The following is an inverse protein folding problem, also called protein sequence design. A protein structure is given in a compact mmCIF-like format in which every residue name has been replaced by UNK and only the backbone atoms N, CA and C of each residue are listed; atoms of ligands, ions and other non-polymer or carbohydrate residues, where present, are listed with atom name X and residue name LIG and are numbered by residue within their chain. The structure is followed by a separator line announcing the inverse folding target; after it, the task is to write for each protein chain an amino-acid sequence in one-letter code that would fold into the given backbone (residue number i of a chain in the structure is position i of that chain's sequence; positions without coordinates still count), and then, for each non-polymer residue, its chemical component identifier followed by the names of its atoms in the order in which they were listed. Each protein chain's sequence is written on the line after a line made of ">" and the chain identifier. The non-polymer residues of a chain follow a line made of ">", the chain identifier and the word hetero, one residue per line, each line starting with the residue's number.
data_IF_536053659694
#
_entry.id   IF_536053659694
#
_cell.length_a   1.000
_cell.length_b   1.000
_cell.length_c   1.000
_cell.angle_alpha   90.00
_cell.angle_beta   90.00
_cell.angle_gamma   90.00
#
_symmetry.space_group_name_H-M   'P 1'
#
loop_
_entity.id
_entity.type
_entity.pdbx_description
1 polymer ?
#
# COMPACT_ATOMS: atom_id res chain seq x y z
N UNK A 1 68.21 -40.03 23.38
CA UNK A 1 68.27 -38.30 22.70
C UNK A 1 66.96 -38.12 21.28
N UNK A 2 65.86 -38.57 21.37
CA UNK A 2 65.19 -38.48 19.88
C UNK A 2 64.74 -37.35 20.37
N UNK A 3 64.52 -36.54 18.94
CA UNK A 3 63.79 -35.11 19.07
C UNK A 3 62.61 -35.59 18.01
N UNK A 4 61.48 -35.41 18.45
CA UNK A 4 60.19 -35.50 17.84
C UNK A 4 60.12 -34.47 17.16
N UNK A 5 59.55 -34.23 16.20
CA UNK A 5 58.94 -33.23 15.28
C UNK A 5 57.71 -33.02 14.79
N UNK A 6 56.86 -31.80 15.22
CA UNK A 6 55.53 -31.99 15.23
C UNK A 6 55.34 -31.37 13.82
N UNK A 7 54.63 -31.86 12.90
CA UNK A 7 53.97 -31.64 11.93
C UNK A 7 52.46 -30.87 11.94
N UNK A 8 53.22 -29.71 11.61
CA UNK A 8 51.45 -28.92 12.06
C UNK A 8 50.47 -29.39 10.31
N UNK A 9 49.38 -29.37 10.37
CA UNK A 9 48.66 -29.87 9.65
C UNK A 9 47.88 -28.47 9.26
N UNK A 10 48.02 -27.36 8.22
CA UNK A 10 47.24 -26.41 7.42
C UNK A 10 45.83 -26.73 6.92
N UNK A 11 44.71 -26.85 8.03
CA UNK A 11 43.78 -27.09 6.93
C UNK A 11 43.20 -25.88 6.53
N UNK A 12 43.25 -25.72 5.13
CA UNK A 12 42.88 -24.62 4.50
C UNK A 12 40.93 -24.85 4.33
N UNK A 13 40.61 -23.65 5.02
CA UNK A 13 38.68 -23.77 5.44
C UNK A 13 38.65 -22.73 3.82
N UNK A 14 38.10 -23.58 2.54
CA UNK A 14 37.62 -22.87 1.39
C UNK A 14 36.21 -21.74 2.09
N UNK A 15 35.88 -21.10 2.08
CA UNK A 15 34.52 -20.58 1.57
C UNK A 15 33.99 -20.38 0.54
N UNK A 16 33.16 -20.94 0.62
CA UNK A 16 32.41 -20.88 -0.93
C UNK A 16 31.62 -20.08 -0.47
N UNK A 17 31.69 -18.66 -1.41
CA UNK A 17 30.59 -17.72 -1.92
C UNK A 17 29.59 -18.27 -2.71
N UNK A 18 28.59 -18.24 -1.70
CA UNK A 18 27.63 -18.64 -2.25
C UNK A 18 27.37 -17.37 -2.94
N UNK A 19 27.10 -17.35 -4.47
CA UNK A 19 26.40 -16.17 -5.55
C UNK A 19 24.96 -16.42 -5.26
N UNK A 20 24.25 -15.65 -4.59
CA UNK A 20 22.67 -14.79 -5.00
C UNK A 20 23.02 -14.96 -6.55
N UNK A 21 21.95 -15.62 -6.91
CA UNK A 21 21.76 -14.71 -8.26
C UNK A 21 21.11 -13.23 -8.61
N UNK A 22 21.89 -12.56 -8.88
CA UNK A 22 20.59 -11.26 -9.55
C UNK A 22 20.46 -11.74 -10.48
N UNK A 23 19.18 -11.14 -10.19
CA UNK A 23 18.08 -11.09 -11.14
C UNK A 23 18.55 -10.05 -12.29
N UNK A 24 18.81 -10.53 -13.42
CA UNK A 24 19.34 -9.75 -14.40
C UNK A 24 18.36 -9.11 -14.83
N UNK A 25 18.82 -7.90 -14.48
CA UNK A 25 17.28 -6.35 -14.63
C UNK A 25 17.39 -6.63 -16.23
N UNK A 26 16.43 -6.12 -16.62
CA UNK A 26 15.67 -6.68 -18.07
C UNK A 26 16.04 -5.42 -18.84
N UNK A 27 16.04 -5.15 -20.15
CA UNK A 27 16.97 -4.29 -21.04
C UNK A 27 15.95 -5.04 -22.28
N UNK A 28 15.78 -3.36 -22.79
CA UNK A 28 15.00 -3.20 -24.03
C UNK A 28 15.81 -3.32 -25.53
N UNK A 29 15.49 -3.82 -26.48
CA UNK A 29 15.85 -3.60 -27.84
C UNK A 29 15.72 -2.48 -28.37
N UNK A 30 16.66 -2.07 -29.10
CA UNK A 30 16.65 -0.99 -30.31
C UNK A 30 15.19 -1.39 -31.06
N UNK A 31 14.03 -0.20 -31.10
CA UNK A 31 12.80 -0.42 -31.62
C UNK A 31 12.16 1.05 -31.86
N UNK A 32 10.60 1.24 -31.92
CA UNK A 32 9.91 2.33 -32.09
C UNK A 32 10.03 2.67 -30.78
N UNK A 33 9.84 4.63 -30.73
CA UNK A 33 9.45 4.88 -29.23
C UNK A 33 7.79 4.61 -29.04
N UNK A 34 7.66 4.30 -27.77
CA UNK A 34 6.29 3.89 -26.85
C UNK A 34 6.24 5.15 -25.90
N UNK A 35 5.52 6.08 -25.88
CA UNK A 35 5.21 7.06 -24.88
C UNK A 35 4.31 6.18 -23.69
N UNK A 36 4.38 6.81 -22.62
CA UNK A 36 3.61 6.26 -21.45
C UNK A 36 3.34 7.36 -20.19
N UNK A 37 1.66 7.12 -20.05
CA UNK A 37 1.54 8.13 -19.06
C UNK A 37 1.87 7.36 -17.92
N UNK A 38 1.94 7.82 -16.51
CA UNK A 38 1.48 7.29 -15.59
C UNK A 38 1.13 8.43 -14.60
N UNK A 39 0.60 7.70 -14.21
CA UNK A 39 -0.22 9.05 -12.77
C UNK A 39 -0.39 8.63 -11.48
N UNK A 40 0.63 8.09 -10.43
CA UNK A 40 0.80 8.12 -9.22
C UNK A 40 0.83 8.52 -7.84
N UNK A 41 0.42 8.15 -6.79
CA UNK A 41 0.64 8.71 -5.52
C UNK A 41 0.01 10.00 -5.60
N UNK A 42 -0.22 10.55 -3.96
CA UNK A 42 -1.28 11.85 -3.82
C UNK A 42 -0.70 13.05 -3.74
N UNK A 43 0.57 13.38 -4.08
CA UNK A 43 1.23 14.65 -3.93
C UNK A 43 2.75 14.32 -4.63
N UNK A 44 3.64 15.22 -4.92
CA UNK A 44 4.45 14.89 -5.58
C UNK A 44 5.65 14.68 -4.19
N UNK A 45 5.69 15.50 -3.30
CA UNK A 45 6.60 15.13 -1.85
C UNK A 45 6.38 13.60 -0.99
N UNK A 46 5.32 13.18 -1.71
CA UNK A 46 5.45 11.84 -1.13
C UNK A 46 5.90 11.02 -1.55
N UNK A 47 7.12 10.53 -0.09
CA UNK A 47 8.53 9.64 -0.57
C UNK A 47 8.20 8.47 -1.35
N UNK A 48 7.17 7.99 -1.14
CA UNK A 48 6.88 6.70 -2.39
C UNK A 48 7.15 6.63 -3.86
N UNK A 49 6.55 8.56 -4.38
CA UNK A 49 6.56 8.90 -5.34
C UNK A 49 8.25 9.17 -6.00
N UNK A 50 8.32 10.24 -4.98
CA UNK A 50 9.64 11.33 -5.00
C UNK A 50 10.94 10.14 -5.15
N UNK A 51 11.03 9.13 -4.16
CA UNK A 51 12.32 8.05 -3.83
C UNK A 51 12.24 6.91 -4.93
N UNK A 52 11.07 6.46 -5.20
CA UNK A 52 10.88 5.17 -5.90
C UNK A 52 10.35 5.28 -7.23
N UNK A 53 8.87 5.84 -7.79
CA UNK A 53 8.50 5.86 -8.51
C UNK A 53 8.86 6.98 -9.83
N UNK A 54 9.35 7.97 -9.40
CA UNK A 54 9.28 8.84 -10.11
C UNK A 54 10.71 8.71 -11.00
N UNK A 55 12.02 8.55 -9.78
CA UNK A 55 13.67 8.13 -10.73
C UNK A 55 13.36 6.30 -11.22
N UNK A 56 12.07 5.70 -10.77
CA UNK A 56 12.35 4.50 -11.43
C UNK A 56 12.09 4.69 -13.35
N UNK A 57 10.57 5.49 -13.30
CA UNK A 57 10.26 5.22 -14.28
C UNK A 57 10.36 5.89 -15.45
N UNK A 58 11.04 7.08 -14.71
CA UNK A 58 11.55 8.44 -15.81
C UNK A 58 12.95 7.97 -15.97
N UNK A 59 13.61 8.07 -15.02
CA UNK A 59 14.64 7.88 -15.23
C UNK A 59 15.88 6.66 -15.46
N UNK A 60 15.47 5.19 -14.97
CA UNK A 60 16.02 4.34 -14.91
C UNK A 60 15.43 3.27 -16.06
N UNK A 61 13.96 3.40 -16.34
CA UNK A 61 13.69 2.76 -17.86
C UNK A 61 14.23 3.55 -18.55
N UNK A 62 14.15 4.57 -19.14
CA UNK A 62 14.42 5.54 -20.20
C UNK A 62 15.94 4.92 -20.69
N UNK A 63 17.07 4.46 -19.64
CA UNK A 63 18.23 4.09 -19.86
C UNK A 63 18.07 2.68 -20.39
N UNK A 64 17.14 1.92 -19.79
CA UNK A 64 17.46 0.50 -19.77
C UNK A 64 16.36 -0.08 -21.39
N UNK A 65 15.75 1.11 -21.47
CA UNK A 65 14.96 0.65 -22.88
C UNK A 65 15.30 1.04 -24.07
N UNK A 66 17.31 2.07 -23.54
CA UNK A 66 18.02 2.55 -24.48
C UNK A 66 16.96 3.58 -25.02
N UNK A 67 16.52 4.40 -24.27
CA UNK A 67 15.19 5.73 -24.50
C UNK A 67 14.42 5.55 -25.43
N UNK A 68 13.72 3.64 -25.73
CA UNK A 68 12.42 3.28 -26.43
C UNK A 68 11.57 3.79 -25.49
N UNK A 69 11.32 3.99 -24.28
CA UNK A 69 10.01 4.09 -23.49
C UNK A 69 10.82 5.50 -23.11
N UNK A 70 9.24 5.97 -22.95
CA UNK A 70 9.47 7.56 -22.78
C UNK A 70 8.66 7.89 -21.75
N UNK A 71 8.46 7.87 -20.36
CA UNK A 71 7.59 7.53 -19.20
C UNK A 71 7.16 8.91 -18.59
N UNK A 72 5.92 10.03 -19.00
CA UNK A 72 5.71 10.79 -18.13
C UNK A 72 5.03 10.24 -16.89
N UNK A 73 5.69 10.65 -15.67
CA UNK A 73 5.26 10.74 -14.33
C UNK A 73 4.14 12.05 -14.03
N UNK A 74 3.14 11.86 -13.25
CA UNK A 74 2.58 12.88 -12.75
C UNK A 74 1.35 12.33 -11.38
N UNK A 75 1.26 13.40 -10.52
CA UNK A 75 0.64 12.88 -9.40
C UNK A 75 -1.19 13.08 -9.16
N UNK A 76 -1.45 12.97 -8.29
CA UNK A 76 -3.13 13.45 -8.25
C UNK A 76 -3.74 14.67 -8.15
N UNK A 77 -2.47 15.52 -7.41
CA UNK A 77 -2.75 17.28 -7.08
C UNK A 77 -2.29 17.74 -8.48
N UNK A 78 -1.48 17.07 -8.93
CA UNK A 78 -0.77 17.70 -10.15
C UNK A 78 -1.75 17.91 -11.25
N UNK A 79 -2.88 16.44 -11.36
CA UNK A 79 -3.75 16.36 -12.18
C UNK A 79 -5.18 17.06 -11.81
N UNK A 80 -4.99 17.44 -10.57
CA UNK A 80 -6.40 17.97 -9.85
C UNK A 80 -7.36 17.04 -10.08
N UNK A 81 -6.67 15.94 -9.02
CA UNK A 81 -7.98 14.90 -8.57
C UNK A 81 -7.79 13.67 -7.59
N UNK A 82 -9.09 13.61 -7.03
CA UNK A 82 -8.32 13.09 -5.84
C UNK A 82 -7.79 11.50 -5.69
N UNK A 83 -8.07 10.53 -6.48
CA UNK A 83 -7.22 9.63 -7.03
C UNK A 83 -8.84 8.36 -7.11
N UNK A 84 -9.71 9.00 -6.60
CA UNK A 84 -10.98 8.23 -6.62
C UNK A 84 -11.08 7.89 -8.53
N UNK A 85 -10.45 8.93 -9.26
CA UNK A 85 -11.13 9.30 -11.07
C UNK A 85 -9.76 8.47 -10.91
N UNK A 86 -8.72 7.58 -11.09
CA UNK A 86 -7.82 6.93 -11.47
C UNK A 86 -7.93 6.16 -12.52
N UNK A 87 -8.94 5.02 -12.24
CA UNK A 87 -9.21 4.05 -12.86
C UNK A 87 -10.36 4.13 -13.91
N UNK A 88 -11.19 5.03 -13.33
CA UNK A 88 -11.98 5.60 -14.96
C UNK A 88 -10.95 6.28 -15.97
N UNK A 89 -10.16 7.00 -15.57
CA UNK A 89 -8.68 7.43 -16.42
C UNK A 89 -8.33 6.66 -17.17
N UNK A 90 -7.59 6.06 -16.26
CA UNK A 90 -7.16 4.27 -17.24
C UNK A 90 -7.89 3.77 -18.06
N UNK A 91 -8.85 3.34 -17.21
CA UNK A 91 -10.68 3.01 -18.34
C UNK A 91 -10.75 3.41 -19.35
N UNK A 92 -11.07 4.91 -19.44
CA UNK A 92 -10.98 5.31 -20.87
C UNK A 92 -9.87 5.65 -21.81
N UNK A 93 -8.77 5.31 -21.47
CA UNK A 93 -7.54 5.96 -21.85
C UNK A 93 -6.82 7.31 -21.74
N UNK A 94 -7.74 7.66 -20.84
CA UNK A 94 -6.94 9.42 -20.70
C UNK A 94 -5.30 9.42 -19.83
N UNK A 95 -5.15 8.04 -19.34
CA UNK A 95 -3.89 8.12 -18.74
C UNK A 95 -4.02 6.55 -19.46
N UNK A 96 -2.21 6.06 -19.45
CA UNK A 96 -2.04 4.61 -19.76
C UNK A 96 -2.42 3.36 -18.65
N UNK A 97 -1.71 4.05 -17.39
CA UNK A 97 -1.33 3.14 -16.35
C UNK A 97 -1.85 4.81 -15.15
N UNK A 98 -2.57 4.05 -13.97
CA UNK A 98 -2.61 5.07 -12.81
C UNK A 98 -2.43 3.75 -11.64
N UNK A 99 -1.43 4.66 -10.63
CA UNK A 99 -1.77 4.08 -9.15
C UNK A 99 -2.62 4.62 -8.14
N UNK A 100 -3.96 3.70 -7.83
CA UNK A 100 -4.58 4.33 -6.24
C UNK A 100 -5.07 2.73 -5.57
N UNK A 101 -5.37 3.08 -4.42
CA UNK A 101 -6.04 2.11 -3.33
C UNK A 101 -6.63 1.00 -4.30
N UNK A 102 -7.08 -0.15 -3.83
CA UNK A 102 -7.69 -0.80 -4.54
C UNK A 102 -9.19 -0.12 -4.08
N UNK A 103 -9.89 0.05 -2.69
CA UNK A 103 -10.71 0.34 -1.93
C UNK A 103 -11.60 1.54 -2.58
N UNK A 104 -10.75 2.14 -3.44
CA UNK A 104 -10.98 3.42 -3.81
C UNK A 104 -12.27 2.85 -5.00
N UNK A 105 -11.91 1.48 -5.31
CA UNK A 105 -13.11 1.37 -6.34
C UNK A 105 -13.56 0.37 -6.04
N UNK A 106 -13.61 0.03 -4.72
CA UNK A 106 -14.41 -0.97 -4.29
C UNK A 106 -15.59 -1.15 -4.77
N UNK A 107 -16.85 0.23 -4.35
CA UNK A 107 -17.99 0.30 -4.75
C UNK A 107 -18.52 -0.18 -6.18
N UNK A 108 -17.41 -0.58 -6.86
CA UNK A 108 -17.87 -0.88 -8.39
C UNK A 108 -17.37 -2.24 -8.88
N UNK A 109 -16.52 -2.45 -7.70
CA UNK A 109 -15.40 -4.03 -7.82
C UNK A 109 -15.01 -4.60 -6.57
N UNK A 110 -16.42 -4.87 -5.66
CA UNK A 110 -16.05 -4.76 -4.65
C UNK A 110 -15.94 -6.26 -4.41
N UNK A 111 -15.03 -7.06 -5.26
CA UNK A 111 -13.82 -8.26 -4.62
C UNK A 111 -12.66 -7.78 -4.43
N UNK A 112 -12.30 -6.30 -4.86
CA UNK A 112 -11.52 -5.33 -4.24
C UNK A 112 -10.48 -5.21 -3.05
N UNK A 113 -11.78 -4.82 -2.39
CA UNK A 113 -11.58 -5.00 -1.19
C UNK A 113 -11.07 -6.00 -0.29
N UNK A 114 -11.13 -7.32 -0.66
CA UNK A 114 -10.97 -8.55 0.11
C UNK A 114 -9.28 -8.57 0.12
N UNK A 115 -9.02 -7.95 -0.19
CA UNK A 115 -7.14 -7.28 -0.39
C UNK A 115 -6.76 -7.00 0.67
N UNK A 116 -7.71 -6.40 1.57
CA UNK A 116 -7.15 -5.56 2.77
C UNK A 116 -8.24 -4.66 2.98
N UNK A 117 -9.30 -5.64 4.12
CA UNK A 117 -10.28 -5.75 4.62
C UNK A 117 -9.61 -4.84 5.86
N UNK A 118 -10.87 -4.14 6.24
CA UNK A 118 -10.21 -3.59 7.85
C UNK A 118 -9.94 -4.35 8.95
N UNK A 119 -8.44 -4.51 9.60
CA UNK A 119 -8.72 -5.89 10.41
C UNK A 119 -7.88 -6.93 9.89
N UNK A 120 -7.76 -6.96 8.30
CA UNK A 120 -7.29 -8.41 7.69
C UNK A 120 -6.00 -8.73 8.16
N UNK A 121 -4.95 -7.70 7.51
CA UNK A 121 -3.78 -8.32 7.76
C UNK A 121 -2.68 -7.09 8.49
N UNK A 122 -2.83 -8.30 10.01
CA UNK A 122 -1.72 -7.40 11.10
C UNK A 122 -0.55 -7.30 10.44
N UNK A 123 -0.29 -7.87 9.53
CA UNK A 123 1.53 -7.16 8.97
C UNK A 123 1.41 -6.79 7.05
N UNK A 124 2.52 -6.53 6.77
CA UNK A 124 2.86 -6.45 5.44
C UNK A 124 2.85 -7.62 4.46
N UNK A 125 3.84 -8.33 5.16
CA UNK A 125 3.61 -9.60 4.19
C UNK A 125 2.74 -10.40 4.26
N UNK A 126 1.58 -10.60 5.35
CA UNK A 126 0.60 -11.17 4.99
C UNK A 126 -0.55 -10.08 3.97
N UNK A 127 -0.38 -9.06 3.95
CA UNK A 127 -1.20 -8.45 2.89
C UNK A 127 -0.35 -8.60 1.59
N UNK A 128 0.68 -8.85 0.98
CA UNK A 128 1.16 -9.15 0.33
C UNK A 128 0.41 -10.50 -0.35
N UNK A 129 0.93 -11.50 0.36
CA UNK A 129 0.54 -12.95 0.16
C UNK A 129 -1.35 -12.53 -0.27
N UNK A 130 -1.89 -11.87 0.67
CA UNK A 130 -3.44 -11.72 0.47
C UNK A 130 -3.73 -11.20 -1.07
N UNK A 131 -3.07 -10.13 -1.39
CA UNK A 131 -2.94 -9.85 -2.59
C UNK A 131 -2.59 -10.64 -3.66
N UNK A 132 -1.52 -11.16 -3.93
CA UNK A 132 -1.07 -12.32 -4.55
C UNK A 132 -2.02 -13.56 -4.91
N UNK A 133 -2.32 -13.69 -4.06
CA UNK A 133 -3.46 -15.13 -4.21
C UNK A 133 -4.89 -14.27 -5.06
N UNK A 134 -5.33 -13.52 -4.54
CA UNK A 134 -6.29 -12.38 -5.35
C UNK A 134 -5.78 -11.94 -6.49
N UNK A 135 -4.90 -11.81 -7.49
CA UNK A 135 -4.65 -11.04 -8.40
C UNK A 135 -5.19 -11.05 -9.34
N UNK A 136 -5.48 -13.09 -9.54
CA UNK A 136 -5.49 -13.80 -11.05
C UNK A 136 -7.31 -13.26 -10.91
N UNK A 137 -7.88 -13.25 -9.88
CA UNK A 137 -8.94 -13.39 -9.87
C UNK A 137 -9.99 -12.04 -10.19
N UNK A 138 -9.10 -10.71 -9.38
CA UNK A 138 -9.45 -9.42 -9.76
C UNK A 138 -9.13 -9.11 -10.93
N UNK A 139 -7.73 -9.42 -11.74
CA UNK A 139 -7.27 -8.72 -12.90
C UNK A 139 -8.85 -9.83 -14.03
N UNK A 140 -9.34 -11.26 -13.79
CA UNK A 140 -10.61 -11.41 -14.82
C UNK A 140 -12.07 -10.45 -14.15
N UNK A 141 -11.82 -9.70 -12.92
CA UNK A 141 -13.28 -9.12 -12.85
C UNK A 141 -12.79 -7.34 -13.67
N UNK A 142 -11.49 -7.51 -13.49
CA UNK A 142 -11.42 -6.15 -14.40
C UNK A 142 -11.13 -6.17 -16.04
N UNK A 143 -11.16 -6.89 -15.93
CA UNK A 143 -11.15 -7.11 -18.03
C UNK A 143 -12.43 -6.42 -18.57
N UNK A 144 -13.35 -6.22 -17.76
CA UNK A 144 -14.72 -5.88 -18.00
C UNK A 144 -14.91 -4.12 -17.79
N UNK A 145 -13.68 -4.04 -17.00
CA UNK A 145 -13.42 -2.39 -17.07
C UNK A 145 -12.47 -1.74 -17.90
N UNK A 146 -12.28 -2.82 -18.93
CA UNK A 146 -11.08 -2.46 -19.62
C UNK A 146 -9.72 -2.00 -19.01
N UNK A 147 -9.34 -2.37 -17.70
CA UNK A 147 -8.33 -2.06 -17.07
C UNK A 147 -7.86 -3.59 -16.70
N UNK A 148 -6.52 -3.58 -16.38
CA UNK A 148 -5.97 -4.73 -15.85
C UNK A 148 -4.84 -4.31 -14.60
N UNK A 149 -4.42 -4.75 -13.39
CA UNK A 149 -3.75 -4.57 -12.30
C UNK A 149 -2.23 -5.00 -13.00
N UNK A 150 -1.23 -4.32 -13.20
CA UNK A 150 0.27 -4.81 -13.69
C UNK A 150 1.38 -4.49 -12.43
N UNK A 151 1.05 -4.05 -11.75
CA UNK A 151 1.90 -4.15 -10.76
C UNK A 151 1.03 -3.71 -9.27
N UNK A 152 1.92 -3.79 -8.13
CA UNK A 152 0.79 -3.24 -6.96
C UNK A 152 2.21 -2.37 -5.40
N UNK A 153 1.77 -2.00 -4.70
CA UNK A 153 1.91 -1.55 -3.81
C UNK A 153 1.48 -1.65 -2.30
N UNK A 154 1.69 -1.64 -1.02
CA UNK A 154 1.10 -0.65 -0.10
C UNK A 154 1.65 0.08 0.10
N UNK A 155 0.56 1.29 0.51
CA UNK A 155 0.46 2.65 1.78
C UNK A 155 1.45 1.81 2.56
N UNK A 156 2.26 2.92 4.02
CA UNK A 156 2.55 2.76 5.19
C UNK A 156 1.41 2.34 6.11
N UNK A 157 1.71 1.56 7.52
CA UNK A 157 0.51 1.11 7.74
C UNK A 157 -0.48 2.14 8.27
N UNK A 158 -1.50 1.74 7.70
CA UNK A 158 -2.55 2.75 8.11
C UNK A 158 -3.08 2.96 9.70
N UNK A 159 -3.09 3.91 10.12
CA UNK A 159 -2.80 4.25 11.78
C UNK A 159 -3.86 5.04 12.25
N UNK A 160 -4.04 5.62 12.98
CA UNK A 160 -5.22 6.63 13.42
C UNK A 160 -4.14 8.27 14.51
N UNK A 161 -4.45 8.91 14.00
CA UNK A 161 -4.41 10.42 14.25
C UNK A 161 -4.96 10.65 15.02
N UNK A 162 -5.01 11.01 16.02
CA UNK A 162 -6.43 12.00 16.75
C UNK A 162 -6.03 13.13 17.26
N UNK A 163 -6.67 14.07 17.77
CA UNK A 163 -6.55 15.29 17.66
C UNK A 163 -6.40 15.78 19.72
N UNK A 164 -6.83 14.92 19.81
CA UNK A 164 -7.24 14.65 21.12
C UNK A 164 -6.38 13.36 22.05
N UNK A 165 -6.30 13.29 23.45
CA UNK A 165 -5.49 12.15 23.62
C UNK A 165 -6.61 10.89 23.54
N UNK A 166 -5.97 9.40 23.20
CA UNK A 166 -6.29 8.15 22.77
C UNK A 166 -5.29 7.03 23.70
N UNK A 167 -6.55 6.51 24.17
CA UNK A 167 -5.42 5.32 24.82
C UNK A 167 -5.63 3.59 24.02
N UNK A 168 -6.60 3.66 23.59
CA UNK A 168 -6.51 2.63 22.49
C UNK A 168 -7.48 2.38 21.72
N UNK A 169 -8.02 0.97 21.11
CA UNK A 169 -9.21 1.25 19.66
C UNK A 169 -10.47 1.41 20.17
N UNK A 170 -11.13 1.38 21.63
CA UNK A 170 -12.23 0.99 22.44
C UNK A 170 -12.70 2.79 22.30
N UNK A 171 -11.32 3.62 22.96
CA UNK A 171 -11.36 5.19 22.47
C UNK A 171 -11.69 5.79 21.56
N UNK A 172 -12.39 5.12 20.16
CA UNK A 172 -12.43 5.75 19.40
C UNK A 172 -14.52 5.54 19.43
N UNK A 173 -14.69 4.79 19.89
CA UNK A 173 -16.59 5.27 20.50
C UNK A 173 -16.85 6.47 20.89
N UNK A 174 -17.97 7.41 19.74
CA UNK A 174 -18.22 8.54 19.39
C UNK A 174 -17.68 9.22 19.12
N UNK A 175 -16.01 9.44 18.68
CA UNK A 175 -15.58 10.01 17.68
C UNK A 175 -15.97 9.99 16.32
N UNK A 176 -15.86 11.78 15.40
CA UNK A 176 -15.98 11.13 14.20
C UNK A 176 -14.61 10.83 14.31
N UNK A 177 -14.37 9.40 13.01
CA UNK A 177 -13.44 9.14 11.95
C UNK A 177 -12.88 9.71 10.65
N UNK A 178 -12.19 9.88 10.11
CA UNK A 178 -12.09 10.19 8.39
C UNK A 178 -11.87 8.45 8.04
N UNK A 179 -12.34 8.28 7.34
CA UNK A 179 -11.97 7.15 6.42
C UNK A 179 -11.95 7.30 5.02
N UNK A 180 -11.26 6.06 4.24
CA UNK A 180 -11.51 6.80 3.03
C UNK A 180 -11.95 5.10 2.06
N UNK A 181 -12.48 4.43 3.00
CA UNK A 181 -13.09 2.92 2.52
C UNK A 181 -14.29 2.39 3.34
N UNK A 182 -14.84 1.44 2.32
CA UNK A 182 -15.38 1.25 2.86
C UNK A 182 -15.61 0.00 3.63
N UNK A 183 -14.73 -0.73 3.97
CA UNK A 183 -14.59 -1.82 5.04
C UNK A 183 -13.69 -0.59 6.63
N UNK A 184 -13.03 0.32 6.88
CA UNK A 184 -12.62 0.90 6.91
C UNK A 184 -14.22 1.71 7.93
N UNK A 185 -15.13 1.92 6.93
CA UNK A 185 -16.48 2.62 7.65
C UNK A 185 -17.34 1.52 8.78
N UNK A 186 -17.05 0.22 8.05
CA UNK A 186 -17.95 -0.66 8.71
C UNK A 186 -16.87 -1.15 10.12
N UNK A 187 -15.77 -0.87 10.24
CA UNK A 187 -15.02 -1.37 11.26
C UNK A 187 -15.23 0.13 12.30
N UNK A 188 -15.36 1.23 12.02
CA UNK A 188 -15.30 2.40 12.71
C UNK A 188 -17.12 2.57 13.00
N UNK A 189 -17.71 2.10 12.52
CA UNK A 189 -19.29 1.59 12.75
C UNK A 189 -19.21 0.49 13.77
N UNK A 190 -18.18 -0.17 13.53
CA UNK A 190 -18.53 -1.41 14.70
C UNK A 190 -17.97 -1.22 16.00
N UNK A 191 -16.71 -0.28 15.86
CA UNK A 191 -15.91 0.27 17.31
C UNK A 191 -17.04 1.21 18.22
N UNK A 192 -18.48 1.97 17.22
CA UNK A 192 -18.67 2.79 18.00
C UNK A 192 -18.41 4.00 17.16
N UNK A 193 -17.33 4.44 16.73
CA UNK A 193 -16.95 5.76 15.96
C UNK A 193 -18.15 5.73 15.12
N UNK A 194 -18.12 7.31 14.34
CA UNK A 194 -18.73 8.00 13.47
C UNK A 194 -17.91 8.18 12.01
N UNK A 195 -17.86 6.98 11.25
CA UNK A 195 -17.17 7.35 9.79
C UNK A 195 -17.26 8.19 8.82
N UNK A 196 -16.23 9.08 8.45
CA UNK A 196 -16.53 10.68 7.65
C UNK A 196 -15.55 9.89 6.38
N UNK A 197 -16.64 10.03 5.14
CA UNK A 197 -15.24 9.51 3.86
C UNK A 197 -14.60 10.86 3.54
N UNK A 198 -13.90 11.00 3.27
CA UNK A 198 -13.21 12.29 3.05
C UNK A 198 -11.87 12.10 1.88
N UNK A 199 -11.34 12.66 0.95
CA UNK A 199 -10.53 12.47 0.39
C UNK A 199 -8.84 12.74 1.19
N UNK A 200 -7.73 12.26 0.88
CA UNK A 200 -6.54 12.76 1.30
C UNK A 200 -6.61 14.15 1.29
N UNK A 201 -6.25 14.85 0.41
CA UNK A 201 -6.07 15.95 0.43
C UNK A 201 -6.89 16.99 1.29
N UNK A 202 -8.10 16.42 1.67
CA UNK A 202 -9.27 17.21 2.28
C UNK A 202 -8.72 17.15 3.84
N UNK A 203 -8.09 16.04 4.08
CA UNK A 203 -8.05 15.75 5.44
C UNK A 203 -8.11 16.81 6.88
N UNK A 204 -6.58 17.54 6.32
CA UNK A 204 -5.79 17.80 6.66
C UNK A 204 -6.26 19.18 7.53
N UNK A 205 -7.30 19.99 6.72
CA UNK A 205 -8.08 21.11 6.67
C UNK A 205 -9.28 20.39 7.70
N UNK A 206 -9.99 19.29 7.51
CA UNK A 206 -11.24 19.06 8.40
C UNK A 206 -10.61 18.03 9.80
N UNK A 207 -9.45 17.88 9.77
CA UNK A 207 -8.73 18.00 11.35
C UNK A 207 -8.17 19.24 11.57
N UNK A 208 -7.98 20.23 11.19
CA UNK A 208 -7.45 21.47 11.71
C UNK A 208 -8.76 22.25 12.59
N UNK A 209 -9.81 21.93 11.26
CA UNK A 209 -11.63 22.31 11.72
C UNK A 209 -12.04 22.23 12.96
N UNK A 210 -11.82 20.58 13.06
CA UNK A 210 -12.57 19.75 13.79
C UNK A 210 -13.90 19.41 13.40
N UNK A 211 -13.45 18.99 12.09
CA UNK A 211 -14.78 18.19 10.97
C UNK A 211 -15.18 16.77 11.59
N UNK A 212 -13.49 16.23 11.79
CA UNK A 212 -13.29 14.83 12.24
C UNK A 212 -12.23 15.24 13.47
N UNK A 213 -12.65 14.13 14.70
CA UNK A 213 -11.99 14.45 15.63
C UNK A 213 -10.65 13.10 15.09
N UNK A 214 -10.42 12.29 14.64
CA UNK A 214 -9.55 11.58 14.39
C UNK A 214 -9.36 11.33 12.79
N UNK A 215 -8.45 11.16 12.27
CA UNK A 215 -8.32 10.45 10.54
C UNK A 215 -7.11 8.93 10.74
N UNK A 216 -7.88 8.67 9.58
CA UNK A 216 -6.54 6.99 9.01
C UNK A 216 -6.33 7.28 8.02
N UNK A 217 -4.75 7.04 8.08
CA UNK A 217 -3.57 7.31 7.28
C UNK A 217 -2.43 6.55 7.44
N UNK A 218 -2.12 6.04 6.51
CA UNK A 218 -0.41 5.58 6.74
C UNK A 218 0.38 6.78 7.20
N UNK A 219 0.93 5.74 8.56
CA UNK A 219 2.10 6.62 9.05
C UNK A 219 2.94 7.84 8.42
N UNK A 220 3.62 7.37 7.80
CA UNK A 220 4.24 8.16 6.70
C UNK A 220 3.25 9.24 6.15
N UNK A 221 2.52 8.88 5.32
CA UNK A 221 1.53 9.61 4.36
C UNK A 221 1.03 10.73 4.80
N UNK A 222 0.75 10.74 6.10
CA UNK A 222 0.26 11.65 7.51
C UNK A 222 1.33 12.54 7.88
N UNK A 223 2.45 12.11 7.79
CA UNK A 223 3.78 12.68 8.37
C UNK A 223 4.09 13.58 7.04
N UNK A 224 4.07 13.31 5.69
CA UNK A 224 4.40 13.64 4.31
C UNK A 224 2.74 15.17 4.20
N UNK A 225 1.55 15.14 4.45
CA UNK A 225 0.65 15.63 4.47
C UNK A 225 0.77 16.51 5.86
N UNK A 226 1.68 16.62 6.56
CA UNK A 226 2.11 17.54 8.12
C UNK A 226 0.71 17.23 9.03
N UNK A 227 0.45 15.96 8.99
CA UNK A 227 -0.82 16.02 10.00
C UNK A 227 -0.64 16.17 11.46
N UNK A 228 0.78 16.11 12.06
CA UNK A 228 1.26 16.53 12.96
C UNK A 228 1.16 17.51 13.69
N UNK A 229 0.65 18.50 12.40
CA UNK A 229 0.74 19.86 13.15
C UNK A 229 -0.90 20.19 13.18
N UNK A 230 -1.88 19.01 12.94
CA UNK A 230 -2.90 19.36 13.45
C UNK A 230 -3.55 18.34 14.42
N UNK A 231 -2.93 17.37 14.85
CA UNK A 231 -3.17 16.18 15.67
C UNK A 231 -1.76 16.10 17.30
N UNK A 232 -2.61 15.51 18.43
CA UNK A 232 -1.75 15.17 19.00
C UNK A 232 -1.15 14.15 19.25
N UNK A 233 -1.90 12.88 18.65
CA UNK A 233 -1.55 11.42 19.20
C UNK A 233 -1.42 10.65 18.17
N UNK A 234 -0.79 9.82 17.73
CA UNK A 234 -0.73 8.20 16.29
C UNK A 234 -0.75 7.45 17.38
N UNK A 235 -2.04 6.73 17.07
CA UNK A 235 -2.11 4.91 17.43
C UNK A 235 -1.43 4.05 16.21
N UNK A 236 -0.99 3.15 16.78
CA UNK A 236 -0.04 2.49 15.92
C UNK A 236 -0.73 1.07 15.60
N UNK A 237 -1.57 0.87 15.54
CA UNK A 237 -2.54 -0.37 15.31
C UNK A 237 -2.74 -0.32 13.55
N UNK A 238 -1.90 -1.13 12.58
CA UNK A 238 -2.27 -1.60 11.63
C UNK A 238 -3.83 -1.82 11.37
N UNK A 239 -4.34 -0.83 10.77
CA UNK A 239 -5.99 -1.73 10.25
C UNK A 239 -6.13 -1.52 9.62
N UNK A 240 -5.35 -1.38 8.14
CA UNK A 240 -5.22 -1.83 6.99
C UNK A 240 -3.71 -1.25 5.86
N UNK A 241 -3.17 -1.87 5.06
CA UNK A 241 -2.29 -0.94 4.27
C UNK A 241 -2.38 -0.33 3.14
N UNK A 242 -3.66 -0.02 2.70
CA UNK A 242 -4.03 0.64 1.73
C UNK A 242 -3.06 -0.03 0.74
N UNK A 243 -3.92 -1.19 0.45
CA UNK A 243 -3.24 -2.29 -0.98
C UNK A 243 -3.80 -1.29 -2.12
N UNK A 244 -2.92 -0.84 -2.85
CA UNK A 244 -2.92 -0.55 -4.09
C UNK A 244 -2.35 -1.04 -5.17
N UNK A 245 -3.15 -0.77 -6.71
CA UNK A 245 -2.48 -1.60 -7.76
C UNK A 245 -1.99 0.07 -8.63
N UNK A 246 -1.00 -1.21 -9.65
CA UNK A 246 -0.94 0.10 -10.77
C UNK A 246 -2.00 -0.38 -11.88
N UNK A 247 -3.12 0.32 -12.33
CA UNK A 247 -3.90 -0.23 -13.11
C UNK A 247 -3.47 0.53 -14.86
N UNK A 248 -3.81 -0.31 -15.23
CA UNK A 248 -3.06 -0.12 -16.69
C UNK A 248 -4.46 -0.22 -17.61
N UNK A 249 -4.77 0.39 -19.06
CA UNK A 249 -5.33 0.51 -19.71
C UNK A 249 -5.22 -0.59 -20.55
N UNK A 250 -6.57 -1.69 -20.64
CA UNK A 250 -6.02 -2.97 -21.29
C UNK A 250 -6.15 -3.05 -22.47
N UNK A 251 -6.79 -2.17 -23.61
CA UNK A 251 -6.50 -2.38 -24.67
C UNK A 251 -5.37 -1.54 -25.42
N UNK A 252 -4.94 -0.12 -24.39
CA UNK A 252 -3.64 0.03 -24.49
C UNK A 252 -2.82 -1.48 -24.56
N UNK A 253 -2.46 -1.25 -23.06
CA UNK A 253 -1.44 -3.22 -22.70
C UNK A 253 -1.34 -4.03 -23.83
N UNK A 254 -2.73 -4.44 -24.18
CA UNK A 254 -2.85 -5.52 -25.27
C UNK A 254 -1.81 -4.88 -26.92
N UNK A 255 -1.90 -3.34 -27.03
CA UNK A 255 -1.36 -3.17 -28.71
C UNK A 255 0.00 -2.80 -28.57
N UNK A 256 0.59 -3.17 -27.42
CA UNK A 256 2.07 -3.22 -26.79
C UNK A 256 2.77 -4.14 -27.76
N UNK A 257 3.93 -3.72 -28.37
CA UNK A 257 4.84 -4.98 -28.78
C UNK A 257 4.99 -6.06 -27.60
N UNK A 258 5.12 -7.47 -28.02
CA UNK A 258 5.33 -8.50 -26.99
C UNK A 258 6.35 -7.94 -26.43
N UNK A 259 7.97 -7.62 -27.10
CA UNK A 259 8.90 -7.08 -26.21
C UNK A 259 8.76 -5.87 -24.95
N UNK A 260 8.06 -5.28 -25.54
CA UNK A 260 7.58 -4.07 -24.59
C UNK A 260 7.46 -4.29 -23.41
N UNK A 261 6.36 -5.05 -23.72
CA UNK A 261 4.57 -5.64 -22.97
C UNK A 261 5.75 -6.64 -21.48
N UNK A 262 6.64 -7.49 -21.93
CA UNK A 262 7.31 -7.85 -21.25
C UNK A 262 8.11 -7.16 -20.34
N UNK A 263 8.66 -6.33 -20.32
CA UNK A 263 10.04 -5.68 -20.39
C UNK A 263 9.10 -4.70 -19.38
N UNK A 264 7.97 -3.72 -19.51
CA UNK A 264 7.02 -3.30 -18.70
C UNK A 264 6.16 -4.37 -17.40
N UNK A 265 5.91 -5.51 -18.09
CA UNK A 265 5.57 -6.22 -16.60
C UNK A 265 6.85 -6.64 -15.84
N UNK A 266 8.40 -7.03 -16.07
CA UNK A 266 9.16 -7.14 -15.44
C UNK A 266 9.58 -5.74 -14.82
N UNK A 267 8.95 -4.64 -15.53
CA UNK A 267 9.71 -3.25 -14.66
C UNK A 267 8.61 -3.04 -13.67
N UNK A 268 7.59 -3.56 -13.59
CA UNK A 268 6.25 -3.25 -12.68
C UNK A 268 6.49 -4.74 -11.86
N UNK A 269 7.23 -5.61 -11.62
CA UNK A 269 7.30 -6.41 -11.05
C UNK A 269 8.22 -6.50 -9.97
N UNK A 270 9.38 -5.43 -10.52
CA UNK A 270 10.74 -4.30 -9.78
C UNK A 270 10.34 -3.76 -9.13
N UNK A 271 9.42 -2.63 -9.76
CA UNK A 271 8.95 -1.83 -8.72
C UNK A 271 7.88 -2.19 -7.93
N UNK A 272 7.61 -2.87 -7.89
CA UNK A 272 6.33 -3.61 -6.92
C UNK A 272 7.20 -4.14 -5.20
N UNK A 273 7.91 -5.12 -5.79
CA UNK A 273 9.16 -5.80 -4.80
C UNK A 273 9.28 -4.30 -3.66
N UNK A 274 10.07 -3.54 -4.62
CA UNK A 274 10.69 -2.18 -4.07
C UNK A 274 9.80 -1.74 -3.12
N UNK A 275 8.51 -0.94 -3.64
CA UNK A 275 7.46 -0.41 -2.82
C UNK A 275 6.97 -1.04 -1.53
N UNK A 276 6.84 -2.44 -1.87
CA UNK A 276 6.23 -3.63 -0.35
C UNK A 276 7.18 -3.26 0.08
N UNK A 277 8.61 -3.43 0.01
CA UNK A 277 9.05 -3.08 1.43
C UNK A 277 9.85 -1.55 1.88
N UNK A 278 9.66 -0.64 0.71
CA UNK A 278 9.87 0.95 1.03
C UNK A 278 9.03 1.96 1.81
N UNK A 279 7.39 0.90 1.34
CA UNK A 279 6.27 1.52 1.98
C UNK A 279 5.20 0.98 3.14
N UNK A 280 5.57 -0.46 2.88
CA UNK A 280 5.33 -1.17 4.34
C UNK A 280 5.83 -1.34 5.19
N UNK A 281 7.82 -1.35 5.13
CA UNK A 281 8.55 -1.14 6.01
C UNK A 281 9.16 -0.04 6.42
N UNK A 282 10.27 0.38 5.83
CA UNK A 282 11.05 1.11 5.81
C UNK A 282 9.82 2.42 6.21
N UNK A 283 9.28 3.22 5.22
CA UNK A 283 8.21 4.62 5.48
C UNK A 283 7.11 4.24 6.42
N UNK A 284 6.59 2.99 6.83
CA UNK A 284 5.76 2.77 7.90
C UNK A 284 6.80 3.14 9.16
N UNK A 285 7.88 2.57 9.47
CA UNK A 285 8.25 3.29 10.72
C UNK A 285 9.00 4.39 10.83
N UNK A 286 9.65 4.94 9.77
CA UNK A 286 10.19 6.12 9.48
C UNK A 286 8.94 7.59 9.96
N UNK A 287 7.93 6.89 9.13
CA UNK A 287 6.35 7.76 9.63
C UNK A 287 6.15 7.94 10.49
N UNK A 288 6.35 6.99 11.76
CA UNK A 288 5.56 7.05 12.93
C UNK A 288 6.98 7.46 13.61
N UNK A 289 8.05 7.18 13.18
CA UNK A 289 9.45 8.26 14.34
C UNK A 289 9.64 9.52 13.95
N UNK A 290 8.96 9.83 12.63
CA UNK A 290 9.30 11.46 12.55
C UNK A 290 7.95 12.16 12.90
N UNK A 291 6.65 11.63 13.01
CA UNK A 291 5.47 12.05 14.19
C UNK A 291 5.95 12.25 15.39
N UNK A 292 6.66 11.51 16.05
CA UNK A 292 7.15 11.42 17.05
C UNK A 292 8.61 12.31 17.39
N UNK A 293 9.32 12.87 16.40
CA UNK A 293 10.18 13.69 16.76
C UNK A 293 11.64 13.06 17.30
N UNK A 294 11.35 11.85 16.38
CA UNK A 294 12.76 10.75 17.17
C UNK A 294 14.08 11.05 15.94
N UNK A 295 14.79 10.87 16.87
CA UNK A 295 16.40 10.55 15.85
C UNK A 295 16.62 10.06 14.62
N UNK A 296 15.80 8.90 14.73
CA UNK A 296 15.78 7.65 13.62
C UNK A 296 14.79 7.91 12.44
N UNK A 297 14.20 9.02 12.42
CA UNK A 297 13.29 9.93 11.18
C UNK A 297 14.24 10.33 9.70
N UNK A 298 14.24 9.57 8.99
CA UNK A 298 15.28 9.84 7.95
C UNK A 298 14.41 10.28 6.24
N UNK A 299 13.35 9.78 5.94
CA UNK A 299 12.68 9.50 4.82
C UNK A 299 11.65 10.97 5.08
N UNK A 300 10.86 10.86 6.49
CA UNK A 300 9.85 11.98 6.66
C UNK A 300 10.54 13.41 7.09
N UNK A 301 9.57 14.01 7.39
CA UNK A 301 9.90 15.54 8.24
C UNK A 301 9.75 15.53 9.17
N UNK A 302 10.74 15.76 10.24
CA UNK A 302 10.82 15.98 11.69
C UNK A 302 9.73 16.48 12.31
N UNK A 303 8.80 16.26 12.96
CA UNK A 303 7.43 17.13 13.80
C UNK A 303 7.87 18.08 14.70
N UNK A 304 9.38 17.82 14.97
CA UNK A 304 10.12 19.29 15.87
C UNK A 304 9.25 19.46 17.38
N UNK A 305 8.92 20.57 16.91
CA UNK A 305 8.02 20.71 18.43
C UNK A 305 6.31 20.58 18.57
N UNK A 306 6.21 20.10 17.60
CA UNK A 306 4.34 19.22 17.12
C UNK A 306 5.04 17.52 17.21
N UNK A 307 5.69 17.55 17.96
CA UNK A 307 6.41 15.66 18.48
C UNK A 307 4.50 15.37 18.45
N UNK A 308 4.09 13.70 18.01
CA UNK A 308 2.89 13.24 18.64
C UNK A 308 3.25 12.59 19.39
N UNK A 309 2.24 11.84 20.59
CA UNK A 309 2.30 10.90 21.65
C UNK A 309 2.41 9.48 20.73
N UNK A 310 3.22 8.74 20.75
CA UNK A 310 2.65 7.44 20.07
C UNK A 310 1.86 6.54 21.49
N UNK A 311 1.19 5.48 20.86
CA UNK A 311 0.14 5.06 21.63
C UNK A 311 -0.04 3.92 20.89
N UNK A 312 0.97 2.67 21.42
CA UNK A 312 1.38 1.22 20.87
C UNK A 312 0.08 1.01 21.30
N UNK A 313 -0.45 -0.34 20.72
CA UNK A 313 -1.70 -1.07 20.49
C UNK A 313 -1.00 -2.09 21.70
N UNK A 314 -2.33 -2.57 22.58
CA UNK A 314 -2.08 -3.29 23.31
C UNK A 314 -2.90 -5.12 22.73
N UNK A 315 -2.26 -6.08 23.05
CA UNK A 315 -3.03 -7.57 22.44
C UNK A 315 -4.23 -7.50 22.99
N UNK A 316 -5.23 -7.04 23.89
CA UNK A 316 -6.43 -6.52 23.97
C UNK A 316 -7.10 -6.10 22.44
N UNK A 317 -6.30 -5.02 22.08
CA UNK A 317 -6.54 -4.47 20.84
C UNK A 317 -6.89 -5.19 19.92
N UNK A 318 -5.70 -5.80 19.91
CA UNK A 318 -5.44 -6.86 18.70
C UNK A 318 -6.24 -7.41 18.37
N UNK A 319 -6.79 -8.32 19.54
CA UNK A 319 -8.10 -9.48 19.68
C UNK A 319 -9.31 -8.73 19.68
N UNK A 320 -9.53 -7.27 19.60
CA UNK A 320 -10.88 -6.83 19.45
C UNK A 320 -10.82 -6.71 18.74
N UNK A 321 -9.74 -6.01 17.33
CA UNK A 321 -9.44 -6.28 16.28
C UNK A 321 -10.12 -6.86 15.22
N UNK A 322 -9.15 -7.91 15.34
CA UNK A 322 -9.96 -9.68 15.12
C UNK A 322 -10.93 -10.14 15.30
N UNK A 323 -11.76 -9.88 16.20
CA UNK A 323 -13.54 -9.97 16.62
C UNK A 323 -14.49 -9.25 15.59
N UNK A 324 -13.33 -8.04 15.67
CA UNK A 324 -14.58 -6.64 14.77
C UNK A 324 -14.41 -7.48 12.91
N UNK A 325 -13.02 -7.45 12.72
CA UNK A 325 -13.37 -8.21 11.52
C UNK A 325 -13.67 -9.29 11.08
N UNK A 326 -13.73 -10.35 11.92
CA UNK A 326 -14.84 -11.85 11.90
C UNK A 326 -16.22 -11.45 11.84
N UNK A 327 -16.72 -10.55 12.81
CA UNK A 327 -18.42 -10.80 13.19
C UNK A 327 -18.82 -8.98 12.28
N UNK A 328 -18.38 -7.97 12.17
CA UNK A 328 -18.47 -7.03 11.70
C UNK A 328 -18.19 -6.88 9.53
N UNK A 329 -16.65 -6.50 9.75
CA UNK A 329 -16.42 -6.08 8.65
C UNK A 329 -16.56 -7.11 7.59
N UNK A 330 -16.03 -8.57 7.72
CA UNK A 330 -16.12 -9.58 6.51
C UNK A 330 -17.85 -9.66 6.20
N UNK A 331 -18.63 -9.94 6.94
CA UNK A 331 -20.33 -10.12 7.08
C UNK A 331 -20.60 -8.91 6.11
N UNK A 332 -20.09 -7.99 6.28
CA UNK A 332 -20.41 -6.26 5.77
C UNK A 332 -19.80 -6.15 4.03
N UNK A 333 -18.91 -6.75 4.08
CA UNK A 333 -18.01 -6.47 2.82
C UNK A 333 -19.19 -7.85 1.42
N UNK A 334 -19.40 -9.15 2.51
CA UNK A 334 -19.67 -9.79 1.32
C UNK A 334 -21.04 -9.59 1.33
N UNK A 335 -22.10 -9.22 2.12
CA UNK A 335 -22.97 -8.33 1.97
C UNK A 335 -23.26 -7.41 0.76
N UNK A 336 -22.25 -6.31 0.73
CA UNK A 336 -22.00 -5.94 -0.69
C UNK A 336 -21.46 -6.12 -1.67
N UNK A 337 -20.80 -7.44 -1.54
CA UNK A 337 -20.11 -8.24 -2.58
C UNK A 337 -20.77 -9.51 -2.98
N UNK A 338 -21.53 -10.34 -2.15
CA UNK A 338 -22.26 -11.05 -3.06
C UNK A 338 -21.74 -12.57 -2.47
N UNK A 339 -22.63 -13.57 -2.28
CA UNK A 339 -22.15 -15.04 -1.72
C UNK A 339 -20.75 -15.00 -2.82
N UNK A 340 -20.55 -15.25 -3.83
CA UNK A 340 -19.84 -15.63 -4.63
C UNK A 340 -18.03 -14.83 -3.97
N UNK A 341 -18.34 -13.80 -3.36
CA UNK A 341 -16.89 -13.11 -2.08
C UNK A 341 -16.56 -13.41 -1.43
N UNK A 342 -17.74 -14.01 -0.66
CA UNK A 342 -17.55 -15.41 0.57
C UNK A 342 -16.85 -16.39 -0.16
N UNK A 343 -17.27 -17.18 -1.18
CA UNK A 343 -16.22 -18.12 -1.37
C UNK A 343 -15.07 -17.95 -1.66
N UNK A 344 -14.58 -17.41 -2.57
CA UNK A 344 -13.36 -16.53 -2.82
C UNK A 344 -12.73 -16.39 -1.65
N UNK A 345 -13.24 -15.47 -1.00
CA UNK A 345 -12.22 -15.17 0.38
C UNK A 345 -11.80 -16.53 1.04
N UNK A 346 -12.59 -17.64 1.41
CA UNK A 346 -12.55 -18.51 1.80
C UNK A 346 -11.92 -19.54 1.52
N UNK A 347 -11.82 -19.53 -0.30
CA UNK A 347 -10.56 -20.54 -0.91
C UNK A 347 -9.52 -19.90 -1.36
N UNK A 348 -9.43 -18.55 -0.96
CA UNK A 348 -7.90 -17.75 -1.21
C UNK A 348 -7.05 -17.17 0.04
N UNK A 349 -8.29 -16.19 1.07
CA UNK A 349 -7.31 -15.63 1.73
C UNK A 349 -7.71 -16.00 2.95
N UNK A 350 -8.89 -16.99 3.97
CA UNK A 350 -9.09 -17.69 4.70
C UNK A 350 -7.83 -18.67 5.16
N UNK A 351 -7.36 -19.64 4.25
CA UNK A 351 -6.08 -20.19 4.68
C UNK A 351 -4.68 -19.53 4.74
N UNK A 352 -4.93 -18.24 4.52
CA UNK A 352 -3.45 -17.45 4.77
C UNK A 352 -3.49 -16.55 5.99
N UNK A 353 -4.79 -16.37 6.67
CA UNK A 353 -5.30 -15.16 7.18
C UNK A 353 -5.65 -16.10 8.53
N UNK A 354 -6.28 -17.33 8.42
CA UNK A 354 -7.09 -18.01 9.45
C UNK A 354 -8.38 -17.37 10.00
N UNK A 355 -8.83 -16.59 9.15
CA UNK A 355 -10.34 -15.68 9.50
C UNK A 355 -11.12 -16.01 8.68
N UNK A 356 -12.21 -17.25 8.76
CA UNK A 356 -13.19 -17.71 7.58
C UNK A 356 -14.38 -16.88 7.70
N UNK A 357 -14.83 -16.97 6.68
CA UNK A 357 -16.47 -15.99 6.39
C UNK A 357 -17.33 -17.44 6.63
N UNK A 358 -18.39 -16.90 7.57
CA UNK A 358 -19.51 -17.93 7.87
C UNK A 358 -20.35 -17.15 7.09
N UNK A 359 -21.47 -17.74 6.69
CA UNK A 359 -22.73 -17.04 6.38
C UNK A 359 -23.57 -17.41 7.40
N UNK A 360 -24.27 -16.46 8.08
CA UNK A 360 -25.01 -16.39 9.30
C UNK A 360 -26.72 -16.54 8.34
#
# INVERSE_FOLDING_TARGET
>A
MHRIGSIAALTATVLALTTVPGTSQSTLGPGPKVAVSLLAHPIPTHPQYRDVDMPFFRDTLAKRSNNRLEVKTSTWTEMSITGYEIVRMARSGQIDIGNSPLTYIAQDVPVLDAADLAGLNPTVEQARKVFDALAAVVNKDLEKFNVRIVGSNPYPAQIVFCRKPLKDLADLKGRKVRTFGPSLNDLMSAVGATPVSLAYAETYTALERGVVDCAITGSGSGNAAKWYEVTTHQYTLPLSWAVSGYFANLAWWNKLAPDVRKFLEDAFHETSDRQWQFGGVEFTQDGIDCNANRPTCKIGTLARDKAMVEVKATDADKVLLKKLLAESVLPAWVKRCGARCGEIYNEKVAPITGVRYTAK
#
